data_IF_663724386432
#
_entry.id   IF_663724386432
#
_cell.length_a   1.000
_cell.length_b   1.000
_cell.length_c   1.000
_cell.angle_alpha   90.00
_cell.angle_beta   90.00
_cell.angle_gamma   90.00
#
_symmetry.space_group_name_H-M   'P 1'
#
loop_
_entity.id
_entity.type
_entity.pdbx_description
1 polymer ?
#
# COMPACT_ATOMS: atom_id res chain seq x y z
N UNK A 1 10.18 8.34 34.86
CA UNK A 1 9.71 7.48 33.40
C UNK A 1 10.18 8.23 32.68
N UNK A 2 10.90 7.55 31.74
CA UNK A 2 10.87 8.61 30.77
C UNK A 2 9.96 8.69 29.61
N UNK A 3 10.17 9.47 28.72
CA UNK A 3 9.04 9.98 28.34
C UNK A 3 9.06 9.04 27.11
N UNK A 4 7.85 8.55 26.61
CA UNK A 4 8.09 7.30 25.63
C UNK A 4 7.13 8.28 23.91
N UNK A 5 8.59 8.03 22.89
CA UNK A 5 8.00 8.52 21.87
C UNK A 5 6.98 8.07 21.09
N UNK A 6 6.27 8.86 20.50
CA UNK A 6 5.48 8.90 19.78
C UNK A 6 6.14 8.36 17.89
N UNK A 7 5.24 7.83 17.02
CA UNK A 7 5.75 7.09 15.72
C UNK A 7 4.79 8.11 14.73
N UNK A 8 5.41 8.28 13.90
CA UNK A 8 4.21 8.57 12.62
C UNK A 8 4.92 7.64 11.17
N UNK A 9 4.77 6.65 10.49
CA UNK A 9 5.32 5.88 9.81
C UNK A 9 4.72 6.37 8.40
N UNK A 10 5.73 6.62 7.04
CA UNK A 10 4.88 6.94 5.98
C UNK A 10 5.38 6.14 5.35
N UNK A 11 4.48 5.47 4.42
CA UNK A 11 5.07 4.56 3.56
C UNK A 11 4.11 4.94 2.27
N UNK A 12 4.28 5.20 0.90
CA UNK A 12 4.31 4.59 -0.31
C UNK A 12 4.34 3.69 -1.14
N UNK A 13 3.71 3.07 -1.74
CA UNK A 13 3.13 2.11 -2.93
C UNK A 13 4.31 2.74 -4.24
N UNK A 14 4.92 1.38 -4.53
CA UNK A 14 5.95 1.13 -5.54
C UNK A 14 6.87 2.17 -5.85
N UNK A 15 7.02 2.66 -4.64
CA UNK A 15 7.89 4.24 -5.15
C UNK A 15 9.63 3.62 -5.49
N UNK A 16 9.60 4.04 -6.27
CA UNK A 16 11.03 3.76 -6.58
C UNK A 16 12.53 4.38 -5.95
N UNK A 17 13.25 3.92 -5.59
CA UNK A 17 14.54 4.38 -4.61
C UNK A 17 14.92 5.72 -5.23
N UNK A 18 15.28 5.44 -6.47
CA UNK A 18 15.95 6.61 -7.72
C UNK A 18 15.15 7.62 -7.98
N UNK A 19 14.10 7.75 -7.80
CA UNK A 19 12.81 8.66 -7.77
C UNK A 19 12.62 9.55 -6.97
N UNK A 20 13.61 10.38 -5.96
CA UNK A 20 13.73 11.40 -5.07
C UNK A 20 14.41 11.90 -5.27
N UNK A 21 14.58 13.47 -4.87
CA UNK A 21 15.43 14.33 -4.57
C UNK A 21 16.68 13.82 -3.72
N UNK A 22 16.22 13.44 -2.96
CA UNK A 22 17.51 13.12 -2.07
C UNK A 22 18.06 11.80 -2.80
N UNK A 23 17.73 11.35 -3.18
CA UNK A 23 18.86 9.87 -4.25
C UNK A 23 19.14 10.41 -5.63
N UNK A 24 19.16 11.44 -5.74
CA UNK A 24 19.84 12.08 -6.25
C UNK A 24 19.48 11.97 -7.88
N UNK A 25 17.75 12.10 -8.13
CA UNK A 25 17.05 12.38 -9.12
C UNK A 25 17.17 13.28 -9.65
N UNK A 26 17.31 13.38 -10.77
CA UNK A 26 18.30 14.89 -11.31
C UNK A 26 16.45 16.02 -11.81
N UNK A 27 15.41 15.25 -11.99
CA UNK A 27 14.57 16.07 -12.38
C UNK A 27 13.21 15.98 -11.24
N UNK A 28 12.86 14.93 -10.89
CA UNK A 28 11.52 14.83 -9.61
C UNK A 28 12.48 15.96 -8.77
N UNK A 29 11.34 16.58 -7.56
CA UNK A 29 11.05 17.06 -6.92
C UNK A 29 10.46 16.77 -6.09
N UNK A 30 11.09 16.41 -4.59
CA UNK A 30 10.27 15.87 -2.94
C UNK A 30 10.83 16.47 -2.41
N UNK A 31 11.01 17.30 -1.92
CA UNK A 31 11.37 18.75 -1.64
C UNK A 31 11.23 18.23 0.00
N UNK A 32 9.75 17.90 0.81
CA UNK A 32 9.62 17.32 1.86
C UNK A 32 10.79 16.06 2.52
N UNK A 33 10.04 15.47 1.18
CA UNK A 33 11.38 13.83 1.65
C UNK A 33 12.67 14.04 1.91
N UNK A 34 12.71 15.13 0.76
CA UNK A 34 14.66 15.40 1.06
C UNK A 34 14.62 16.46 1.90
N UNK A 35 14.22 16.96 2.47
CA UNK A 35 14.09 17.46 4.19
C UNK A 35 14.53 16.87 4.99
N UNK A 36 13.41 15.73 5.25
CA UNK A 36 13.13 14.96 6.16
C UNK A 36 14.42 14.28 6.39
N UNK A 37 15.14 13.68 4.77
CA UNK A 37 16.10 13.03 4.54
C UNK A 37 17.82 13.38 5.25
N UNK A 38 17.86 14.89 4.83
CA UNK A 38 18.53 15.86 5.25
C UNK A 38 19.02 16.06 7.05
N UNK A 39 17.90 15.86 7.75
CA UNK A 39 17.34 16.18 8.81
C UNK A 39 17.75 14.78 9.79
N UNK A 40 17.41 13.72 9.11
CA UNK A 40 17.38 12.06 9.63
C UNK A 40 18.41 11.46 9.27
N UNK A 41 18.37 10.18 9.21
CA UNK A 41 19.27 9.06 8.63
C UNK A 41 18.38 8.73 6.89
N UNK A 42 19.19 8.28 5.86
CA UNK A 42 19.23 8.10 5.04
C UNK A 42 19.25 6.49 4.57
N UNK A 43 19.00 5.05 4.10
CA UNK A 43 19.55 3.81 4.35
C UNK A 43 19.26 3.29 2.61
N UNK A 44 20.79 3.70 1.89
CA UNK A 44 20.72 2.98 1.16
C UNK A 44 20.35 1.93 0.28
N UNK A 45 20.73 0.88 1.25
CA UNK A 45 20.55 -0.46 0.66
C UNK A 45 19.59 -0.80 1.99
N UNK A 46 18.04 -0.65 2.18
CA UNK A 46 16.97 -1.42 2.34
C UNK A 46 16.31 -1.98 1.54
N UNK A 47 16.00 -3.00 1.94
CA UNK A 47 15.60 -4.55 0.75
C UNK A 47 14.60 -4.59 1.50
N UNK A 48 13.46 -4.64 0.43
CA UNK A 48 12.20 -5.14 0.84
C UNK A 48 11.81 -6.81 1.07
N UNK A 49 10.87 -7.26 1.91
CA UNK A 49 10.99 -8.79 1.82
C UNK A 49 10.33 -9.60 0.63
N UNK A 50 9.46 -8.92 0.18
CA UNK A 50 8.91 -9.34 -1.11
C UNK A 50 8.77 -7.97 -1.96
N UNK A 51 9.16 -7.82 -3.39
CA UNK A 51 8.65 -6.95 -4.19
C UNK A 51 7.14 -6.64 -4.30
N UNK A 52 6.04 -7.41 -4.15
CA UNK A 52 5.04 -7.66 -3.84
C UNK A 52 4.57 -6.73 -3.11
N UNK A 53 3.41 -5.55 -2.72
CA UNK A 53 2.80 -5.09 -1.79
C UNK A 53 2.38 -6.18 -0.83
N UNK A 54 1.30 -6.92 -0.99
CA UNK A 54 0.81 -7.74 0.21
C UNK A 54 1.52 -8.44 1.10
N UNK A 55 2.60 -9.19 0.81
CA UNK A 55 3.59 -10.03 1.71
C UNK A 55 4.72 -9.11 2.09
N UNK A 56 5.16 -7.91 1.71
CA UNK A 56 5.71 -7.25 1.84
C UNK A 56 5.05 -6.38 3.11
N UNK A 57 3.46 -6.12 3.00
CA UNK A 57 3.33 -5.38 4.52
C UNK A 57 3.11 -5.95 5.44
N UNK A 58 3.08 -7.47 4.93
CA UNK A 58 2.66 -8.29 6.24
C UNK A 58 3.97 -8.61 6.55
N UNK A 59 5.10 -8.61 5.86
CA UNK A 59 6.37 -8.98 6.84
C UNK A 59 6.47 -7.22 7.51
N UNK A 60 6.36 -6.08 7.44
CA UNK A 60 6.31 -5.51 7.47
C UNK A 60 5.78 -5.46 9.27
N UNK A 61 4.61 -5.44 8.95
CA UNK A 61 3.86 -5.76 10.16
C UNK A 61 4.56 -7.12 11.34
N UNK A 62 5.31 -8.35 10.89
CA UNK A 62 4.98 -9.14 11.17
C UNK A 62 6.86 -9.10 11.89
N UNK A 63 7.51 -8.20 11.50
CA UNK A 63 8.90 -8.78 11.03
C UNK A 63 9.55 -9.75 11.07
N UNK A 64 8.76 -10.51 9.94
CA UNK A 64 8.77 -12.26 9.60
C UNK A 64 9.02 -12.21 7.76
N UNK A 65 9.17 -13.08 7.69
CA UNK A 65 9.90 -13.59 6.12
C UNK A 65 8.42 -14.17 5.64
N UNK A 66 7.88 -13.83 4.47
CA UNK A 66 6.85 -14.72 4.14
C UNK A 66 6.84 -16.28 3.78
N UNK A 67 7.82 -16.72 4.24
CA UNK A 67 7.76 -17.89 4.60
C UNK A 67 7.56 -18.08 5.68
N UNK A 68 7.41 -17.71 6.66
CA UNK A 68 7.06 -17.54 8.03
C UNK A 68 5.73 -17.28 8.41
N UNK A 69 5.08 -15.84 7.93
CA UNK A 69 3.91 -15.59 8.09
C UNK A 69 3.08 -15.84 7.19
N UNK A 70 3.34 -16.88 6.38
CA UNK A 70 2.06 -17.39 5.37
C UNK A 70 1.74 -16.68 3.77
N UNK A 71 1.73 -15.16 4.22
CA UNK A 71 0.77 -14.32 2.89
C UNK A 71 2.13 -14.30 2.04
N UNK A 72 2.06 -15.27 0.91
CA UNK A 72 3.73 -15.56 0.33
C UNK A 72 3.08 -14.64 -1.28
N UNK A 73 1.94 -14.40 -1.64
CA UNK A 73 1.43 -13.84 -2.70
C UNK A 73 0.48 -13.17 -2.27
N UNK A 74 -0.42 -12.15 -3.49
CA UNK A 74 -2.01 -11.34 -3.11
C UNK A 74 -2.87 -12.68 -3.23
N UNK A 75 -3.34 -11.82 -2.13
CA UNK A 75 -5.22 -12.71 -1.74
C UNK A 75 -5.01 -13.27 -0.87
N UNK A 76 -3.64 -13.91 -0.34
CA UNK A 76 -3.83 -14.54 0.53
C UNK A 76 -3.41 -13.96 2.03
N UNK A 77 -4.37 -13.53 3.11
CA UNK A 77 -4.54 -12.66 3.84
C UNK A 77 -3.27 -12.44 4.80
N UNK A 78 -3.03 -12.27 5.70
CA UNK A 78 -2.14 -12.34 7.18
C UNK A 78 -3.23 -12.58 7.79
N UNK A 79 -2.43 -13.93 8.56
CA UNK A 79 -3.46 -14.54 9.58
C UNK A 79 -3.76 -13.72 10.85
N UNK A 80 -4.85 -13.47 11.47
CA UNK A 80 -4.99 -12.83 12.27
C UNK A 80 -4.49 -13.00 13.66
N UNK A 81 -4.05 -14.02 13.88
CA UNK A 81 -3.22 -14.76 14.64
C UNK A 81 -2.00 -14.23 14.92
N UNK A 82 -1.33 -13.33 13.81
CA UNK A 82 -0.06 -13.20 13.51
C UNK A 82 0.30 -11.51 14.16
N UNK A 83 0.94 -12.18 15.13
CA UNK A 83 2.10 -10.88 16.31
C UNK A 83 2.07 -10.00 15.38
N UNK A 84 1.56 -8.72 15.76
CA UNK A 84 2.07 -7.37 15.12
C UNK A 84 3.13 -6.49 15.64
N UNK A 85 4.24 -5.76 15.23
CA UNK A 85 4.66 -4.39 16.11
C UNK A 85 3.85 -3.50 16.57
N UNK A 86 2.53 -3.43 15.92
CA UNK A 86 1.25 -2.31 16.23
C UNK A 86 0.72 -2.91 17.22
N UNK A 87 0.55 -4.03 17.38
CA UNK A 87 -0.59 -4.79 18.61
C UNK A 87 0.69 -4.59 19.81
N UNK A 88 2.12 -5.11 19.70
CA UNK A 88 3.09 -4.68 20.76
C UNK A 88 2.61 -3.49 21.33
N UNK A 89 2.68 -2.91 20.31
CA UNK A 89 2.56 -1.10 20.83
C UNK A 89 1.38 -1.05 21.46
N UNK A 90 0.60 -1.29 20.95
CA UNK A 90 -0.83 -0.77 21.52
C UNK A 90 -1.11 -1.48 22.59
N UNK A 91 -0.55 -2.91 23.11
CA UNK A 91 -0.39 -3.28 24.37
C UNK A 91 0.49 -2.83 25.29
N UNK A 92 1.19 -1.99 24.90
CA UNK A 92 2.45 -1.37 25.59
C UNK A 92 1.74 0.25 26.09
N UNK A 93 0.57 0.50 25.81
CA UNK A 93 -0.17 1.33 26.00
C UNK A 93 0.23 3.00 25.04
N UNK A 94 0.17 2.40 24.04
CA UNK A 94 0.33 3.54 22.96
C UNK A 94 -1.43 3.32 21.92
N UNK A 95 -1.64 4.68 21.44
CA UNK A 95 -2.55 4.63 20.70
C UNK A 95 -2.18 4.70 19.24
N UNK A 96 -2.70 3.36 18.27
CA UNK A 96 -2.16 3.09 17.05
C UNK A 96 -3.51 3.25 16.41
N UNK A 97 -3.04 4.09 15.18
CA UNK A 97 -3.86 4.13 14.04
C UNK A 97 -3.47 4.52 12.77
N UNK A 98 -4.21 3.61 11.49
CA UNK A 98 -3.71 3.43 10.55
C UNK A 98 -4.30 4.37 9.93
N UNK A 99 -4.10 4.86 8.76
CA UNK A 99 -4.73 6.28 7.77
C UNK A 99 -4.19 5.63 6.32
N UNK A 100 -4.92 5.29 5.61
CA UNK A 100 -4.46 5.26 4.29
C UNK A 100 -4.48 3.28 3.79
N UNK A 101 -3.34 2.49 2.98
CA UNK A 101 -3.50 1.11 2.70
C UNK A 101 -3.49 0.72 3.70
N UNK A 102 -3.37 -0.59 4.10
CA UNK A 102 -3.27 -1.54 4.88
C UNK A 102 -2.86 -2.80 3.97
N UNK A 103 -3.46 -3.59 3.24
CA UNK A 103 -3.50 -4.46 2.22
C UNK A 103 -3.07 -5.63 3.07
N UNK A 104 -3.35 -5.89 3.76
CA UNK A 104 -2.99 -7.28 4.84
C UNK A 104 -4.16 -8.34 4.62
N UNK A 105 -5.06 -7.55 3.77
CA UNK A 105 -6.35 -8.53 3.50
C UNK A 105 -6.46 -8.52 1.68
N UNK A 106 -7.15 -9.91 1.37
CA UNK A 106 -7.43 -9.76 -0.33
C UNK A 106 -8.19 -8.10 -0.62
N UNK A 107 -7.76 -7.58 -1.40
CA UNK A 107 -8.68 -6.44 -1.96
C UNK A 107 -9.39 -6.45 -3.43
N UNK A 108 -8.82 -7.58 -4.27
CA UNK A 108 -9.73 -8.33 -5.48
C UNK A 108 -11.17 -8.64 -5.04
N UNK A 109 -11.59 -8.29 -6.05
CA UNK A 109 -13.18 -8.56 -6.03
C UNK A 109 -13.76 -10.64 -6.24
N UNK A 110 -12.04 -11.40 -6.76
CA UNK A 110 -12.11 -12.60 -6.98
C UNK A 110 -11.67 -13.37 -5.67
N UNK A 111 -12.28 -14.65 -5.54
CA UNK A 111 -11.70 -15.67 -4.40
C UNK A 111 -10.63 -15.96 -4.82
N UNK A 112 -9.41 -16.24 -3.85
CA UNK A 112 -8.53 -16.62 -4.11
C UNK A 112 -8.46 -18.00 -3.58
N UNK A 113 -8.08 -18.71 -4.13
CA UNK A 113 -7.90 -20.55 -3.65
C UNK A 113 -6.44 -20.54 -3.40
N UNK A 114 -6.45 -21.03 -1.95
CA UNK A 114 -5.04 -21.02 -0.99
C UNK A 114 -5.14 -22.38 -1.47
N UNK A 115 -4.13 -22.74 -1.98
CA UNK A 115 -3.96 -24.65 -2.46
C UNK A 115 -2.95 -24.81 -0.86
N UNK A 116 -3.29 -26.14 -0.42
CA UNK A 116 -2.90 -26.39 0.13
C UNK A 116 -1.54 -26.74 0.06
N UNK A 117 -0.09 -26.50 1.05
CA UNK A 117 1.34 -26.86 0.87
C UNK A 117 1.55 -27.77 0.37
N UNK A 118 1.30 -28.66 -0.64
CA UNK A 118 2.54 -29.81 -0.57
C UNK A 118 3.21 -30.29 0.36
N UNK A 119 3.90 -31.42 0.63
CA UNK A 119 5.15 -32.30 1.44
C UNK A 119 5.74 -32.73 0.13
N UNK A 120 6.92 -31.65 0.24
CA UNK A 120 7.90 -32.81 -0.57
C UNK A 120 8.07 -34.30 0.39
N UNK A 121 8.42 -34.86 -0.45
CA UNK A 121 8.62 -36.68 0.18
C UNK A 121 10.08 -36.23 0.51
N UNK A 122 9.75 -36.92 1.42
CA UNK A 122 10.89 -36.98 2.63
C UNK A 122 11.21 -35.83 3.91
N UNK A 123 10.19 -35.18 3.36
CA UNK A 123 10.03 -33.74 4.25
C UNK A 123 9.46 -34.08 5.57
N UNK A 124 10.04 -33.82 6.77
CA UNK A 124 8.71 -33.62 7.66
C UNK A 124 8.45 -32.87 8.23
N UNK A 125 6.64 -32.18 7.97
CA UNK A 125 5.71 -30.90 8.13
C UNK A 125 6.06 -30.61 9.30
N UNK A 126 6.12 -28.79 9.38
CA UNK A 126 6.32 -29.06 10.92
C UNK A 126 4.51 -29.33 11.69
N UNK A 127 4.32 -29.40 13.12
CA UNK A 127 3.04 -29.41 13.48
C UNK A 127 2.07 -28.77 13.53
N UNK A 128 0.61 -29.12 13.08
CA UNK A 128 -0.28 -27.87 12.61
C UNK A 128 -0.45 -26.70 13.52
N UNK A 129 0.13 -26.67 14.76
CA UNK A 129 0.09 -25.94 15.65
C UNK A 129 1.08 -24.26 15.32
N UNK A 130 2.42 -25.02 14.93
CA UNK A 130 3.26 -23.86 14.59
C UNK A 130 3.32 -23.49 13.56
N UNK A 131 2.70 -24.26 12.17
CA UNK A 131 2.44 -23.78 10.75
C UNK A 131 1.83 -22.87 10.14
N UNK A 132 1.62 -21.85 10.69
CA UNK A 132 0.76 -20.34 10.29
C UNK A 132 1.16 -20.20 8.72
N UNK A 133 2.22 -20.58 8.36
CA UNK A 133 2.78 -20.63 6.89
C UNK A 133 1.69 -21.74 5.84
N UNK A 134 0.92 -22.59 6.39
CA UNK A 134 0.42 -23.41 5.31
C UNK A 134 -1.16 -23.25 6.03
N UNK A 135 -1.70 -22.30 6.31
CA UNK A 135 -2.88 -22.39 6.62
C UNK A 135 -3.54 -22.00 5.90
N UNK A 136 -4.66 -22.89 5.23
CA UNK A 136 -5.84 -22.70 3.93
C UNK A 136 -6.82 -22.01 4.33
N UNK A 137 -7.58 -22.14 5.67
CA UNK A 137 -8.94 -22.12 6.33
C UNK A 137 -8.97 -20.06 6.10
N UNK A 138 -8.60 -19.34 5.88
CA UNK A 138 -7.95 -17.61 5.73
C UNK A 138 -9.23 -17.24 4.14
N UNK A 139 -10.50 -17.82 4.13
CA UNK A 139 -11.13 -17.65 3.09
C UNK A 139 -12.39 -17.61 4.14
N UNK A 140 -12.70 -16.60 4.29
CA UNK A 140 -14.11 -16.45 5.55
C UNK A 140 -14.42 -15.06 5.52
N UNK A 141 -15.42 -14.81 6.02
CA UNK A 141 -16.32 -13.50 6.45
C UNK A 141 -14.87 -12.54 7.09
N UNK A 142 -14.02 -13.10 7.88
CA UNK A 142 -13.43 -12.43 8.60
C UNK A 142 -12.24 -11.63 8.08
N UNK A 143 -11.84 -12.20 6.86
CA UNK A 143 -10.82 -11.60 6.13
C UNK A 143 -11.06 -11.10 4.40
N UNK A 144 -12.34 -10.51 4.90
CA UNK A 144 -13.11 -9.31 3.52
C UNK A 144 -13.02 -8.32 3.89
N UNK A 145 -12.45 -7.55 4.68
CA UNK A 145 -12.92 -6.50 5.04
C UNK A 145 -11.88 -5.37 4.66
N UNK A 146 -11.15 -5.75 3.31
CA UNK A 146 -10.32 -4.42 2.90
C UNK A 146 -10.60 -5.14 0.98
N UNK A 147 -11.67 -6.03 1.31
CA UNK A 147 -12.73 -5.83 -0.43
C UNK A 147 -14.04 -4.78 -0.76
N UNK A 148 -13.62 -3.94 -2.13
CA UNK A 148 -14.94 -2.93 -1.97
C UNK A 148 -16.09 -3.92 -2.11
N UNK A 149 -16.82 -5.18 -1.88
CA UNK A 149 -18.26 -5.95 -1.80
C UNK A 149 -18.29 -5.18 -0.43
N UNK A 150 -17.32 -5.49 0.59
CA UNK A 150 -17.83 -5.66 1.77
C UNK A 150 -18.14 -3.55 2.02
N UNK A 151 -17.23 -2.81 1.56
CA UNK A 151 -17.50 -0.96 1.77
C UNK A 151 -18.90 -0.98 0.95
N UNK A 152 -19.58 -1.70 -0.10
CA UNK A 152 -20.90 -1.81 -0.63
C UNK A 152 -21.80 -2.19 0.57
N UNK A 153 -21.79 -2.45 1.54
CA UNK A 153 -22.72 -3.21 2.44
C UNK A 153 -23.36 -1.76 2.93
N UNK A 154 -24.72 -1.75 3.62
CA UNK A 154 -24.64 -0.79 4.87
C UNK A 154 -24.23 -0.62 5.57
N UNK A 155 -23.18 0.64 6.37
CA UNK A 155 -22.97 1.04 7.29
C UNK A 155 -21.60 -0.20 7.70
N UNK A 156 -20.40 -0.44 6.58
CA UNK A 156 -19.48 -1.23 6.95
C UNK A 156 -18.80 -0.62 7.57
N UNK A 157 -18.52 -1.58 8.83
CA UNK A 157 -17.44 -1.57 9.73
C UNK A 157 -16.50 -2.76 10.10
N UNK A 158 -15.42 -2.11 9.92
CA UNK A 158 -14.24 -2.77 10.36
C UNK A 158 -14.04 -3.16 11.65
N UNK A 159 -13.85 -4.49 12.30
CA UNK A 159 -13.78 -4.90 13.68
C UNK A 159 -12.13 -3.86 14.27
N UNK A 160 -12.30 -3.81 15.27
CA UNK A 160 -11.31 -2.72 15.82
C UNK A 160 -11.03 -3.66 17.24
N UNK A 161 -9.50 -3.78 17.71
CA UNK A 161 -7.93 -3.66 16.50
C UNK A 161 -7.97 -4.35 15.29
N UNK A 162 -7.86 -4.09 14.47
CA UNK A 162 -7.45 -4.19 12.94
C UNK A 162 -5.80 -4.47 13.02
N UNK A 163 -5.68 -6.11 12.94
CA UNK A 163 -4.06 -6.02 13.14
C UNK A 163 -3.26 -5.25 14.11
N UNK A 164 -3.96 -4.74 15.59
CA UNK A 164 -2.99 -3.66 16.33
C UNK A 164 -3.67 -2.70 16.62
N UNK A 165 -4.17 -2.25 15.51
CA UNK A 165 -4.60 -0.43 15.38
C UNK A 165 -5.98 -0.82 15.73
N UNK A 166 -6.31 0.35 16.75
CA UNK A 166 -7.14 0.77 17.40
C UNK A 166 -8.51 2.02 16.82
N UNK A 167 -7.56 2.46 15.55
CA UNK A 167 -8.24 3.70 14.47
C UNK A 167 -8.10 3.08 13.23
N UNK A 168 -8.82 3.07 11.99
CA UNK A 168 -8.35 2.35 10.89
C UNK A 168 -9.53 2.98 9.69
N UNK A 169 -8.88 4.06 9.35
CA UNK A 169 -9.35 4.84 7.78
C UNK A 169 -8.83 4.04 6.75
N UNK A 170 -9.53 3.24 5.94
CA UNK A 170 -9.28 1.96 4.95
C UNK A 170 -9.36 2.59 4.13
N UNK A 171 -7.99 3.03 3.05
CA UNK A 171 -7.89 3.37 1.52
C UNK A 171 -7.12 2.39 0.74
N UNK A 172 -8.61 1.55 -0.02
CA UNK A 172 -8.02 0.35 -0.12
C UNK A 172 -8.12 0.92 -1.86
N UNK A 173 -7.20 -0.11 -3.25
CA UNK A 173 -6.76 0.02 -4.24
C UNK A 173 -5.88 0.99 -5.02
N UNK A 174 -6.14 1.52 -5.72
CA UNK A 174 -5.32 2.47 -6.35
C UNK A 174 -6.13 3.93 -7.65
N UNK A 175 -5.24 4.59 -7.62
CA UNK A 175 -5.59 5.92 -8.21
C UNK A 175 -6.93 6.18 -8.96
N UNK A 176 -7.73 6.10 -9.56
CA UNK A 176 -9.06 6.96 -9.75
C UNK A 176 -10.45 5.62 -9.20
N UNK A 177 -9.54 4.73 -8.52
CA UNK A 177 -10.28 3.38 -8.14
C UNK A 177 -10.24 3.24 -6.93
N UNK A 178 -9.40 3.91 -5.42
CA UNK A 178 -9.29 3.62 -4.25
C UNK A 178 -11.04 3.89 -3.71
N UNK A 179 -11.02 2.62 -3.12
CA UNK A 179 -12.27 2.96 -2.01
C UNK A 179 -12.29 2.71 -0.65
N UNK A 180 -13.12 2.34 -0.01
CA UNK A 180 -13.05 2.09 1.83
C UNK A 180 -13.51 3.52 2.45
N UNK A 181 -12.65 4.01 3.04
CA UNK A 181 -13.28 5.22 3.95
C UNK A 181 -13.65 6.47 2.93
N UNK A 182 -12.59 6.48 1.93
CA UNK A 182 -11.94 7.23 1.34
C UNK A 182 -13.82 7.64 0.49
N UNK A 183 -13.81 6.48 -0.24
CA UNK A 183 -15.39 6.31 -0.77
C UNK A 183 -15.95 6.70 -0.49
N UNK A 184 -16.25 6.23 0.84
CA UNK A 184 -17.42 6.31 1.73
C UNK A 184 -17.49 8.21 1.97
N UNK A 185 -16.25 8.95 2.61
CA UNK A 185 -16.12 10.05 2.58
C UNK A 185 -16.50 11.24 1.60
N UNK A 186 -15.88 10.71 -0.39
CA UNK A 186 -16.89 11.42 -1.78
C UNK A 186 -18.05 11.11 -1.64
N UNK A 187 -18.31 9.76 -1.57
CA UNK A 187 -20.37 9.36 -1.71
C UNK A 187 -20.89 10.80 -0.53
N UNK A 188 -20.27 11.03 0.44
CA UNK A 188 -20.83 11.98 1.36
C UNK A 188 -20.87 13.36 1.28
N UNK A 189 -19.51 13.83 0.85
CA UNK A 189 -19.04 15.12 0.66
C UNK A 189 -18.90 15.69 -0.46
N UNK A 190 -18.64 14.80 -1.50
CA UNK A 190 -18.17 15.22 -2.64
C UNK A 190 -19.06 14.51 -3.90
N UNK A 191 -20.55 14.24 -3.88
CA UNK A 191 -20.85 13.21 -4.49
C UNK A 191 -20.49 13.08 -6.15
N UNK A 192 -20.25 14.73 -6.32
CA UNK A 192 -19.96 14.93 -7.93
C UNK A 192 -19.19 13.96 -8.50
N UNK A 193 -17.60 13.75 -7.89
CA UNK A 193 -16.65 13.54 -8.17
C UNK A 193 -16.60 11.57 -8.41
N UNK A 194 -17.84 11.15 -7.81
CA UNK A 194 -18.22 9.81 -8.52
C UNK A 194 -18.57 9.58 -9.94
N UNK A 195 -19.08 10.17 -10.72
CA UNK A 195 -19.35 10.87 -12.30
C UNK A 195 -18.23 10.73 -13.05
N UNK A 196 -16.76 11.09 -12.28
CA UNK A 196 -15.33 11.87 -12.58
C UNK A 196 -14.50 10.54 -12.29
N UNK A 197 -14.91 9.59 -11.78
CA UNK A 197 -13.64 8.25 -11.22
C UNK A 197 -14.18 7.42 -12.70
N UNK A 198 -13.34 7.00 -13.37
CA UNK A 198 -13.08 5.81 -14.32
C UNK A 198 -12.11 6.25 -15.47
N UNK A 199 -11.51 4.95 -16.46
CA UNK A 199 -10.88 5.21 -16.73
C UNK A 199 -11.28 5.80 -18.37
N UNK A 200 -12.88 5.46 -18.44
CA UNK A 200 -13.25 5.95 -19.39
C UNK A 200 -13.82 8.00 -18.92
N UNK A 201 -13.31 8.34 -17.70
CA UNK A 201 -13.51 9.91 -17.52
C UNK A 201 -12.46 10.25 -17.63
N UNK A 202 -11.54 10.46 -17.95
CA UNK A 202 -10.05 10.83 -17.95
C UNK A 202 -10.01 12.22 -18.96
N UNK A 203 -9.38 13.02 -19.39
CA UNK A 203 -9.08 14.36 -19.85
C UNK A 203 -8.21 13.08 -21.24
N UNK A 204 -8.15 13.86 -22.26
CA UNK A 204 -7.76 13.29 -23.40
C UNK A 204 -6.15 13.83 -23.51
N UNK A 205 -5.26 12.86 -23.85
CA UNK A 205 -4.15 12.90 -24.01
C UNK A 205 -3.00 12.12 -24.89
N UNK A 206 -2.03 12.50 -25.37
CA UNK A 206 -1.05 11.53 -25.88
C UNK A 206 -0.38 10.10 -25.38
N UNK A 207 -0.36 9.94 -24.36
CA UNK A 207 0.01 9.18 -23.87
C UNK A 207 -0.22 7.74 -24.35
N UNK A 208 0.46 6.53 -24.79
CA UNK A 208 0.27 5.27 -25.20
C UNK A 208 0.57 4.20 -24.08
N UNK A 209 0.70 4.66 -22.99
CA UNK A 209 0.95 3.65 -21.82
C UNK A 209 -0.22 3.28 -21.31
N UNK A 210 -1.00 2.12 -20.74
CA UNK A 210 -2.78 2.19 -20.60
C UNK A 210 -2.76 2.49 -18.87
N UNK A 211 -1.44 2.33 -18.27
CA UNK A 211 -1.52 3.34 -17.16
C UNK A 211 -1.44 4.63 -16.79
N UNK A 212 -1.27 4.95 -17.83
CA UNK A 212 -1.31 6.45 -17.74
C UNK A 212 -2.55 7.18 -18.03
N UNK A 213 -3.43 8.13 -16.82
CA UNK A 213 -4.54 8.02 -16.90
C UNK A 213 -5.13 9.73 -16.36
N UNK A 214 -5.25 10.54 -17.57
CA UNK A 214 -5.36 12.07 -17.33
C UNK A 214 -6.74 12.05 -16.10
N UNK A 215 -7.01 11.97 -15.49
CA UNK A 215 -7.67 12.55 -13.89
C UNK A 215 -8.77 13.15 -13.92
N UNK A 216 -10.09 13.34 -14.03
CA UNK A 216 -10.81 14.40 -13.76
C UNK A 216 -11.07 14.37 -12.68
N UNK A 217 -10.73 13.91 -11.26
CA UNK A 217 -10.97 13.59 -10.46
C UNK A 217 -10.23 15.03 -9.47
N UNK A 218 -11.14 15.84 -8.79
CA UNK A 218 -9.83 17.26 -8.61
C UNK A 218 -9.15 17.00 -7.56
N UNK A 219 -7.85 17.85 -7.14
CA UNK A 219 -6.83 17.11 -6.03
C UNK A 219 -7.24 17.30 -4.58
N UNK A 220 -8.02 17.78 -4.57
CA UNK A 220 -9.20 18.17 -2.75
C UNK A 220 -10.12 17.04 -2.75
N UNK A 221 -10.36 16.20 -3.91
CA UNK A 221 -11.43 14.67 -3.76
C UNK A 221 -10.41 13.54 -3.81
N UNK A 222 -9.19 13.89 -4.02
CA UNK A 222 -8.04 12.30 -4.41
C UNK A 222 -7.51 12.04 -3.13
N UNK A 223 -7.56 10.67 -3.40
CA UNK A 223 -6.98 9.79 -2.43
C UNK A 223 -5.90 10.84 -1.31
N UNK A 224 -4.82 10.69 -1.73
CA UNK A 224 -3.59 11.32 -1.63
C UNK A 224 -4.03 12.38 -0.32
N UNK A 225 -4.82 13.27 -0.87
CA UNK A 225 -5.63 14.60 -0.14
C UNK A 225 -6.29 14.67 1.02
N UNK A 226 -6.73 13.33 0.89
CA UNK A 226 -7.91 12.59 1.79
C UNK A 226 -7.06 11.67 3.04
N UNK A 227 -6.23 11.17 2.59
CA UNK A 227 -5.23 10.12 3.90
C UNK A 227 -4.23 11.81 4.83
N UNK A 228 -3.65 12.55 3.66
CA UNK A 228 -2.85 13.49 4.75
C UNK A 228 -3.54 14.50 5.36
N UNK A 229 -5.45 15.28 5.28
CA UNK A 229 -6.44 15.54 5.62
C UNK A 229 -5.99 15.01 6.40
N UNK A 230 -6.72 13.28 6.94
CA UNK A 230 -7.29 12.75 7.84
C UNK A 230 -5.89 12.29 8.61
N UNK A 231 -4.85 12.48 8.61
CA UNK A 231 -3.68 12.64 9.19
C UNK A 231 -3.48 13.74 10.20
N UNK A 232 -3.53 15.14 9.64
CA UNK A 232 -3.67 16.30 9.93
C UNK A 232 -4.60 16.22 11.15
N UNK A 233 -6.11 16.02 10.49
CA UNK A 233 -6.94 16.39 11.65
C UNK A 233 -6.63 15.03 12.73
N UNK A 234 -6.04 14.41 12.83
CA UNK A 234 -6.15 13.34 13.61
C UNK A 234 -4.75 13.03 14.74
N UNK A 235 -3.78 14.20 14.19
CA UNK A 235 -2.66 14.89 15.02
C UNK A 235 -3.26 15.72 15.91
N UNK A 236 -4.25 16.78 14.88
CA UNK A 236 -4.45 17.86 15.71
C UNK A 236 -5.92 17.84 16.72
N UNK A 237 -6.24 16.67 16.59
CA UNK A 237 -7.30 15.99 17.77
C UNK A 237 -6.41 15.46 18.88
N UNK A 238 -4.96 15.51 18.95
CA UNK A 238 -4.25 15.04 20.01
C UNK A 238 -3.01 16.27 20.70
N UNK A 239 -3.58 17.19 20.14
CA UNK A 239 -2.42 18.22 20.51
C UNK A 239 -2.43 18.49 21.76
N UNK A 240 -2.86 17.91 22.25
CA UNK A 240 -3.13 18.41 24.26
C UNK A 240 -3.16 16.92 24.70
N UNK A 241 -3.27 15.69 23.99
CA UNK A 241 -2.76 14.23 24.54
C UNK A 241 -1.66 13.98 24.40
N UNK A 242 -1.00 13.86 26.02
CA UNK A 242 0.08 12.98 26.56
C UNK A 242 0.60 11.74 26.09
N UNK A 243 -0.73 10.78 25.60
CA UNK A 243 -0.28 9.92 25.29
C UNK A 243 1.09 9.52 23.99
N UNK A 244 1.31 8.35 24.44
CA UNK A 244 2.44 8.17 23.36
C UNK A 244 1.43 6.94 21.80
N UNK A 245 2.29 7.55 20.62
CA UNK A 245 1.30 7.01 19.37
C UNK A 245 2.23 6.70 18.45
N UNK A 246 1.45 5.59 17.80
CA UNK A 246 1.93 4.95 16.32
C UNK A 246 0.72 5.63 15.26
N UNK A 247 0.92 6.48 14.60
CA UNK A 247 0.47 6.58 13.38
C UNK A 247 1.07 6.27 12.14
N UNK A 248 0.46 5.03 11.38
CA UNK A 248 0.67 4.61 9.81
C UNK A 248 -0.39 5.70 9.04
N UNK A 249 0.53 6.32 8.20
CA UNK A 249 0.14 7.63 6.89
C UNK A 249 0.33 6.18 6.02
N UNK A 250 -0.52 6.06 5.14
CA UNK A 250 -0.02 4.61 3.81
C UNK A 250 -0.80 5.36 2.57
N UNK A 251 0.12 6.11 1.65
CA UNK A 251 -0.21 6.05 0.18
C UNK A 251 -0.27 5.06 -0.69
N UNK A 252 -1.35 5.49 -1.56
CA UNK A 252 -1.59 4.29 -2.79
C UNK A 252 -0.46 4.80 -3.73
N UNK A 253 -0.19 5.94 -4.22
CA UNK A 253 0.63 6.62 -4.66
C UNK A 253 2.36 6.41 -4.67
N UNK A 254 2.88 6.20 -5.09
CA UNK A 254 2.92 6.54 -7.40
C UNK A 254 2.96 4.51 -7.28
N UNK A 255 1.79 4.07 -7.22
CA UNK A 255 1.46 3.04 -7.60
C UNK A 255 0.17 2.96 -9.12
N UNK A 256 0.93 2.07 -9.83
CA UNK A 256 -0.43 2.52 -10.83
C UNK A 256 -1.49 1.85 -10.40
N UNK A 257 -3.15 2.28 -11.74
CA UNK A 257 -2.57 3.39 -12.83
C UNK A 257 -2.11 4.75 -12.14
N UNK A 258 -0.96 5.63 -12.96
CA UNK A 258 -0.53 6.58 -12.54
C UNK A 258 -1.84 8.04 -12.54
N UNK A 259 -2.46 8.74 -11.84
CA UNK A 259 -3.62 9.37 -12.09
C UNK A 259 -3.29 10.57 -11.56
N UNK A 260 -2.38 11.66 -11.52
CA UNK A 260 -1.77 12.49 -11.02
C UNK A 260 -3.01 13.66 -11.52
N UNK A 261 -3.65 14.33 -10.07
CA UNK A 261 -4.55 15.18 -10.64
C UNK A 261 -4.43 16.36 -11.10
N UNK A 262 -4.95 17.04 -11.37
CA UNK A 262 -4.71 18.98 -12.07
C UNK A 262 -3.44 19.07 -12.39
N UNK A 263 -2.46 19.75 -11.58
CA UNK A 263 -1.21 20.54 -12.15
C UNK A 263 -0.25 19.57 -11.80
N UNK A 264 -0.52 18.34 -11.42
CA UNK A 264 0.59 17.16 -11.10
C UNK A 264 1.20 16.18 -12.43
N UNK A 265 -0.24 16.75 -13.09
CA UNK A 265 -0.03 15.58 -14.50
C UNK A 265 1.24 16.35 -15.44
N UNK A 266 1.06 17.59 -15.66
CA UNK A 266 1.11 18.33 -16.00
C UNK A 266 2.81 19.14 -15.65
N UNK A 267 3.27 18.61 -14.66
CA UNK A 267 4.08 18.83 -13.68
C UNK A 267 5.86 18.61 -14.33
N UNK A 268 5.73 17.56 -15.05
CA UNK A 268 6.87 16.81 -15.56
C UNK A 268 6.71 16.58 -17.43
N UNK A 269 7.32 16.59 -17.73
CA UNK A 269 7.53 16.32 -19.87
C UNK A 269 8.44 14.91 -19.83
N UNK A 270 7.83 13.95 -20.91
CA UNK A 270 8.62 12.99 -20.76
C UNK A 270 9.75 13.22 -21.75
N UNK A 271 10.31 14.64 -22.35
CA UNK A 271 11.55 14.81 -22.86
C UNK A 271 12.36 15.05 -21.67
N UNK A 272 11.73 15.36 -20.46
CA UNK A 272 12.75 16.21 -19.40
C UNK A 272 13.49 14.68 -18.42
N UNK A 273 12.78 13.07 -18.84
CA UNK A 273 13.23 12.27 -18.15
C UNK A 273 14.52 11.70 -18.38
N UNK A 274 15.24 11.04 -17.73
CA UNK A 274 16.62 10.09 -18.22
C UNK A 274 16.40 8.75 -18.15
N UNK A 275 16.48 8.27 -19.58
CA UNK A 275 15.80 6.80 -19.13
C UNK A 275 17.16 5.95 -18.69
N UNK A 276 16.69 5.21 -17.80
CA UNK A 276 17.93 4.35 -17.46
C UNK A 276 19.14 3.35 -18.36
N UNK A 277 20.13 3.40 -17.94
CA UNK A 277 21.49 3.01 -18.85
C UNK A 277 20.79 1.61 -19.42
N UNK A 278 20.55 0.85 -17.93
CA UNK A 278 20.49 -0.12 -18.50
C UNK A 278 18.78 -0.85 -19.16
N UNK A 279 18.26 0.63 -19.59
CA UNK A 279 16.64 0.14 -20.24
C UNK A 279 17.20 -0.45 -21.81
N UNK A 280 18.53 0.30 -22.13
CA UNK A 280 19.02 0.11 -23.54
C UNK A 280 20.09 -1.23 -23.44
N UNK A 281 20.56 -1.72 -22.41
CA UNK A 281 21.96 -2.31 -22.11
C UNK A 281 21.13 -3.85 -23.11
N UNK A 282 22.06 -4.02 -24.19
CA UNK A 282 22.14 -4.76 -25.47
C UNK A 282 22.51 -6.58 -24.56
N UNK A 283 23.23 -6.76 -23.50
CA UNK A 283 23.55 -7.82 -23.15
C UNK A 283 22.39 -8.14 -22.21
N UNK A 284 21.81 -7.74 -21.78
CA UNK A 284 20.95 -8.34 -20.71
C UNK A 284 19.89 -9.97 -21.11
N UNK A 285 20.46 -10.79 -20.83
CA UNK A 285 20.30 -12.34 -20.29
C UNK A 285 18.81 -12.78 -19.47
N UNK A 286 17.89 -12.23 -19.46
CA UNK A 286 17.05 -12.19 -18.45
C UNK A 286 16.73 -14.02 -18.01
N UNK A 287 16.71 -14.31 -17.10
CA UNK A 287 15.87 -16.00 -17.04
C UNK A 287 14.94 -16.41 -17.58
N UNK A 288 14.76 -17.37 -18.13
CA UNK A 288 13.61 -18.05 -19.11
C UNK A 288 12.34 -17.59 -18.61
N UNK A 289 11.62 -17.71 -17.00
CA UNK A 289 10.40 -16.81 -16.98
C UNK A 289 10.18 -15.38 -17.35
N UNK A 290 11.03 -14.80 -17.12
CA UNK A 290 11.35 -12.99 -18.06
C UNK A 290 10.98 -13.45 -19.92
N UNK A 291 11.82 -14.05 -20.05
CA UNK A 291 11.76 -14.21 -21.56
C UNK A 291 10.21 -15.01 -21.94
N UNK A 292 9.47 -15.98 -21.20
CA UNK A 292 8.17 -16.16 -21.14
C UNK A 292 7.11 -15.18 -21.24
N UNK A 293 7.34 -14.24 -19.91
CA UNK A 293 6.52 -13.28 -20.19
C UNK A 293 6.38 -12.22 -21.03
N UNK A 294 7.50 -11.56 -21.28
CA UNK A 294 7.59 -11.02 -22.89
C UNK A 294 7.18 -11.26 -23.93
N UNK A 295 7.94 -12.83 -24.36
CA UNK A 295 7.13 -13.37 -25.65
C UNK A 295 5.59 -13.47 -25.91
N UNK A 296 4.72 -13.48 -24.46
CA UNK A 296 3.45 -13.67 -23.81
C UNK A 296 2.71 -12.12 -24.22
N UNK A 297 3.38 -11.06 -24.17
CA UNK A 297 2.90 -9.58 -24.11
C UNK A 297 3.59 -9.36 -25.41
N UNK A 298 3.64 -9.89 -26.25
CA UNK A 298 4.03 -9.25 -27.68
C UNK A 298 3.08 -10.02 -28.74
N UNK A 299 2.25 -10.95 -27.87
CA UNK A 299 1.23 -11.67 -28.95
C UNK A 299 -0.37 -10.60 -28.19
#
# INVERSE_FOLDING_TARGET
MSERSSYILFITDQQRYDHLGCNGHPVLRTPNIDAMAAEGVSHDRFYVASPVCMPNRASLMTCRMPSSHGTRSLGIPLNHDSVTFVELLANAGYDTCLIGKSHLQNVSDFDIQIEPTKHREGFTAPPDDLNVATRSDLDNDTYQYERQAYWDKPDPKVPIPFYGFKEYFAVMRHGFNTGGSHLEWVKKNAPETLALRGRDKQFDHDFTVPQAIRTKVPEEHYSTTYIADRAVEWLEARRNNNKPFLLMVSFPDPHHPFTPPGKYWDMYKPEDMVVPAAYEADEWDPPEYIKVAERDRAK
#
